data_IF_638135082529
#
_entry.id   IF_638135082529
#
_cell.length_a   1.000
_cell.length_b   1.000
_cell.length_c   1.000
_cell.angle_alpha   90.00
_cell.angle_beta   90.00
_cell.angle_gamma   90.00
#
_symmetry.space_group_name_H-M   'P 1'
#
loop_
_entity.id
_entity.type
_entity.pdbx_description
1 polymer ?
#
# COMPACT_ATOMS: atom_id res chain seq x y z
N UNK A 1 -10.74 -13.94 -35.87
CA UNK A 1 -11.26 -14.40 -34.32
C UNK A 1 -11.43 -13.26 -33.79
N UNK A 2 -12.55 -13.08 -33.36
CA UNK A 2 -12.77 -12.01 -32.12
C UNK A 2 -12.45 -12.28 -30.78
N UNK A 3 -11.38 -11.65 -30.39
CA UNK A 3 -10.47 -12.30 -29.13
C UNK A 3 -11.31 -11.18 -28.14
N UNK A 4 -12.54 -12.08 -27.71
CA UNK A 4 -13.40 -11.29 -26.55
C UNK A 4 -12.49 -11.57 -25.33
N UNK A 5 -11.44 -10.29 -25.35
CA UNK A 5 -11.21 -10.11 -23.91
C UNK A 5 -11.78 -10.18 -22.39
N UNK A 6 -12.23 -11.13 -22.27
CA UNK A 6 -13.11 -11.34 -20.61
C UNK A 6 -12.30 -10.26 -19.70
N UNK A 7 -12.59 -9.27 -19.84
CA UNK A 7 -12.78 -8.13 -18.92
C UNK A 7 -13.10 -8.63 -17.75
N UNK A 8 -12.38 -8.71 -16.45
CA UNK A 8 -13.17 -9.28 -15.20
C UNK A 8 -12.95 -8.50 -13.60
N UNK A 9 -14.27 -7.75 -13.07
CA UNK A 9 -14.24 -7.00 -12.43
C UNK A 9 -13.80 -7.05 -10.95
N UNK A 10 -13.11 -6.08 -10.32
CA UNK A 10 -12.48 -6.60 -8.92
C UNK A 10 -12.75 -5.58 -8.15
N UNK A 11 -12.86 -5.53 -6.63
CA UNK A 11 -12.98 -4.89 -5.91
C UNK A 11 -11.28 -4.47 -5.11
N UNK A 12 -10.85 -3.13 -5.01
CA UNK A 12 -9.55 -2.79 -4.19
C UNK A 12 -9.52 -1.63 -3.80
N UNK A 13 -9.31 -0.76 -3.26
CA UNK A 13 -8.64 0.56 -2.27
C UNK A 13 -9.63 1.09 -2.91
N UNK A 14 -10.96 0.79 -2.26
CA UNK A 14 -12.45 0.99 -2.39
C UNK A 14 -12.53 1.53 -4.21
N UNK A 15 -12.17 1.41 -4.74
CA UNK A 15 -12.14 1.47 -6.36
C UNK A 15 -12.95 0.36 -7.06
N UNK A 16 -14.11 0.07 -7.91
CA UNK A 16 -14.43 -0.81 -8.81
C UNK A 16 -13.30 -0.86 -10.25
N UNK A 17 -12.48 -1.76 -10.67
CA UNK A 17 -11.54 -1.86 -11.29
C UNK A 17 -11.86 -3.01 -12.25
N UNK A 18 -12.06 -2.88 -13.33
CA UNK A 18 -11.91 -3.55 -14.93
C UNK A 18 -10.72 -3.47 -15.43
N UNK A 19 -10.67 -5.13 -14.83
CA UNK A 19 -9.28 -5.21 -15.89
C UNK A 19 -9.22 -6.45 -16.76
N UNK A 20 -8.57 -5.84 -17.58
CA UNK A 20 -7.85 -7.02 -18.93
C UNK A 20 -6.40 -7.68 -18.28
N UNK A 21 -5.87 -7.54 -16.97
CA UNK A 21 -4.69 -8.17 -16.89
C UNK A 21 -5.17 -9.25 -15.44
N UNK A 22 -5.34 -10.08 -15.32
CA UNK A 22 -5.80 -11.16 -14.40
C UNK A 22 -4.80 -10.36 -13.32
N UNK A 23 -6.08 -10.31 -11.78
CA UNK A 23 -5.35 -9.95 -11.08
C UNK A 23 -6.06 -11.07 -9.94
N UNK A 24 -5.61 -12.35 -9.76
CA UNK A 24 -5.75 -13.21 -8.65
C UNK A 24 -5.89 -12.87 -7.41
N UNK A 25 -5.31 -11.59 -7.13
CA UNK A 25 -4.96 -11.11 -5.48
C UNK A 25 -6.12 -10.36 -5.03
N UNK A 26 -6.89 -10.05 -5.88
CA UNK A 26 -7.85 -9.05 -5.33
C UNK A 26 -9.35 -10.03 -5.62
N UNK A 27 -10.45 -9.18 -4.84
CA UNK A 27 -11.86 -9.76 -4.40
C UNK A 27 -12.41 -9.31 -5.80
N UNK A 28 -12.91 -10.82 -6.56
CA UNK A 28 -13.74 -10.22 -7.75
C UNK A 28 -15.00 -10.59 -7.33
N UNK A 29 -15.49 -9.30 -8.11
CA UNK A 29 -17.14 -8.54 -8.33
C UNK A 29 -17.86 -9.85 -9.32
N UNK A 30 -19.20 -10.03 -9.59
CA UNK A 30 -20.16 -10.63 -10.16
C UNK A 30 -20.51 -9.06 -11.11
N UNK A 31 -20.83 -9.38 -12.10
CA UNK A 31 -20.85 -8.16 -12.91
C UNK A 31 -22.85 -8.07 -12.42
N UNK A 32 -22.98 -8.13 -11.91
CA UNK A 32 -24.52 -7.74 -11.60
C UNK A 32 -24.63 -7.20 -10.31
N UNK A 33 -23.78 -6.37 -10.11
CA UNK A 33 -23.51 -5.75 -8.74
C UNK A 33 -22.66 -4.39 -8.56
N UNK A 34 -23.02 -3.74 -9.95
CA UNK A 34 -21.93 -2.47 -10.34
C UNK A 34 -23.02 -1.39 -11.27
N UNK A 35 -22.87 -0.22 -10.02
CA UNK A 35 -23.57 0.90 -10.79
C UNK A 35 -22.63 1.77 -11.61
N UNK A 36 -21.20 1.70 -11.41
CA UNK A 36 -20.25 2.53 -11.82
C UNK A 36 -19.04 1.58 -12.00
N UNK A 37 -17.73 1.90 -13.03
CA UNK A 37 -16.64 1.16 -13.12
C UNK A 37 -15.67 2.81 -12.72
N UNK A 38 -15.08 2.64 -11.88
CA UNK A 38 -14.26 3.76 -11.35
C UNK A 38 -11.96 3.70 -11.61
N UNK A 39 -12.13 2.48 -12.43
CA UNK A 39 -10.55 2.17 -12.57
C UNK A 39 -10.70 1.25 -14.13
N UNK A 40 -9.91 1.25 -15.29
CA UNK A 40 -9.67 0.21 -16.44
C UNK A 40 -8.28 0.53 -16.26
N UNK A 41 -7.96 -1.02 -16.31
CA UNK A 41 -6.61 -1.52 -16.39
C UNK A 41 -6.71 -2.06 -17.70
N UNK A 42 -5.61 -2.02 -18.64
CA UNK A 42 -5.50 -2.56 -20.14
C UNK A 42 -4.33 -2.39 -20.66
N UNK A 43 -4.07 -3.61 -21.44
CA UNK A 43 -2.98 -3.81 -22.14
C UNK A 43 -2.96 -2.68 -23.33
N UNK A 44 -1.54 -1.95 -23.78
CA UNK A 44 -1.18 -1.82 -24.77
C UNK A 44 0.10 -1.19 -25.24
N UNK A 45 0.40 -1.16 -26.23
CA UNK A 45 1.67 -0.77 -27.01
C UNK A 45 2.12 0.81 -25.86
N UNK A 46 3.10 0.83 -25.51
CA UNK A 46 3.72 1.94 -24.82
C UNK A 46 5.36 2.59 -25.61
N UNK A 47 5.96 1.85 -25.91
CA UNK A 47 7.08 2.11 -26.13
C UNK A 47 7.39 3.52 -27.14
N UNK A 48 6.86 3.87 -27.98
CA UNK A 48 6.73 4.63 -28.94
C UNK A 48 6.56 5.95 -27.90
N UNK A 49 5.31 6.13 -26.81
CA UNK A 49 4.92 6.50 -26.30
C UNK A 49 6.03 7.25 -25.08
N UNK A 50 6.59 6.23 -24.80
CA UNK A 50 8.07 6.28 -23.57
C UNK A 50 8.99 6.47 -24.40
N UNK A 51 9.55 6.57 -25.83
CA UNK A 51 10.60 6.76 -26.38
C UNK A 51 10.04 8.57 -26.94
N UNK A 52 9.28 9.34 -26.57
CA UNK A 52 8.93 10.26 -26.99
C UNK A 52 8.82 11.27 -25.95
N UNK A 53 8.76 10.60 -24.34
CA UNK A 53 8.26 11.54 -23.55
C UNK A 53 9.55 11.72 -22.27
N UNK A 54 10.04 10.07 -22.56
CA UNK A 54 11.22 9.87 -21.48
C UNK A 54 12.57 10.74 -21.69
N UNK A 55 13.17 11.35 -20.91
CA UNK A 55 14.79 11.89 -20.64
C UNK A 55 15.11 10.09 -20.56
N UNK A 56 16.72 10.45 -21.12
CA UNK A 56 17.64 9.45 -20.91
C UNK A 56 18.22 8.99 -19.66
N UNK A 57 17.97 8.06 -19.28
CA UNK A 57 18.49 7.91 -17.76
C UNK A 57 17.37 7.95 -16.80
N UNK A 58 15.70 8.66 -17.09
CA UNK A 58 14.92 8.86 -16.18
C UNK A 58 13.83 7.77 -16.20
N UNK A 59 13.30 7.11 -15.08
CA UNK A 59 12.94 6.30 -14.77
C UNK A 59 11.45 6.22 -14.84
N UNK A 60 10.99 7.75 -14.71
CA UNK A 60 9.82 8.06 -14.41
C UNK A 60 9.44 9.27 -15.68
N UNK A 61 8.29 9.79 -16.22
CA UNK A 61 7.85 10.72 -16.62
C UNK A 61 6.44 11.03 -16.03
N UNK A 62 6.31 12.48 -15.34
CA UNK A 62 5.21 12.93 -14.38
C UNK A 62 4.94 14.39 -15.11
N UNK A 63 3.40 14.41 -15.42
CA UNK A 63 2.81 15.77 -15.60
C UNK A 63 1.91 15.59 -14.97
N UNK A 64 0.73 16.92 -14.51
CA UNK A 64 -0.22 16.67 -13.64
C UNK A 64 -1.31 15.86 -13.84
N UNK A 65 -1.70 15.02 -15.00
CA UNK A 65 -3.09 14.12 -14.94
C UNK A 65 -2.23 12.58 -15.85
N UNK A 66 -0.58 12.59 -15.60
CA UNK A 66 0.10 11.42 -16.41
C UNK A 66 1.34 10.81 -15.28
N UNK A 67 1.60 9.68 -15.28
CA UNK A 67 2.52 8.94 -14.71
C UNK A 67 3.07 8.19 -15.77
N UNK A 68 4.21 8.03 -16.29
CA UNK A 68 4.92 6.90 -16.84
C UNK A 68 5.88 6.29 -16.16
N UNK A 69 6.25 4.95 -16.30
CA UNK A 69 7.16 4.73 -15.87
C UNK A 69 7.54 3.34 -16.36
N UNK A 70 8.64 3.13 -16.62
CA UNK A 70 9.39 2.10 -17.16
C UNK A 70 10.26 0.91 -15.76
N UNK A 71 10.09 -0.12 -15.85
CA UNK A 71 10.30 -1.39 -15.15
C UNK A 71 11.22 -2.29 -15.99
N UNK A 72 12.74 -2.05 -16.12
CA UNK A 72 13.51 -2.93 -17.08
C UNK A 72 13.10 -4.40 -17.23
N UNK A 73 13.47 -5.32 -18.00
CA UNK A 73 12.53 -6.48 -18.13
C UNK A 73 11.37 -6.82 -17.60
N UNK A 74 10.47 -6.29 -17.56
CA UNK A 74 8.83 -6.35 -17.02
C UNK A 74 8.25 -5.29 -17.54
N UNK A 75 8.01 -4.17 -17.43
CA UNK A 75 7.08 -3.45 -18.69
C UNK A 75 7.09 -1.85 -18.40
N UNK A 76 6.49 -1.54 -19.74
CA UNK A 76 5.72 0.25 -19.63
C UNK A 76 4.64 0.23 -18.70
N UNK A 77 4.36 1.62 -17.76
CA UNK A 77 3.62 1.41 -17.18
C UNK A 77 2.95 3.02 -17.44
N UNK A 78 1.81 3.08 -17.49
CA UNK A 78 0.87 4.57 -17.51
C UNK A 78 -0.11 4.78 -17.10
N UNK A 79 -0.38 5.91 -16.84
CA UNK A 79 -1.44 5.75 -15.44
C UNK A 79 -1.96 7.46 -15.53
N UNK A 80 -3.24 7.73 -15.98
CA UNK A 80 -4.06 8.76 -16.55
C UNK A 80 -5.14 8.85 -15.64
N UNK A 81 -5.36 10.39 -15.47
CA UNK A 81 -6.60 10.83 -14.86
C UNK A 81 -6.88 10.57 -13.80
N UNK A 82 -6.32 9.54 -13.28
CA UNK A 82 -6.79 8.62 -11.81
C UNK A 82 -7.75 7.74 -12.11
N UNK A 83 -7.93 6.93 -13.41
CA UNK A 83 -8.94 6.36 -13.64
C UNK A 83 -8.26 5.74 -14.57
N UNK A 84 -7.50 5.72 -15.14
CA UNK A 84 -6.95 4.62 -16.36
C UNK A 84 -5.04 4.37 -15.99
N UNK A 85 -4.95 2.68 -16.07
CA UNK A 85 -3.94 1.94 -16.15
C UNK A 85 -3.67 1.22 -17.51
N UNK A 86 -2.76 1.75 -18.11
CA UNK A 86 -2.43 1.00 -19.33
C UNK A 86 -1.05 0.41 -19.02
N UNK A 87 -0.74 -0.96 -19.42
CA UNK A 87 0.85 -1.69 -19.04
C UNK A 87 0.92 -2.29 -20.47
N UNK A 88 1.96 -2.14 -20.91
CA UNK A 88 2.99 -2.77 -21.71
C UNK A 88 3.97 -3.39 -21.21
N UNK A 89 3.60 -4.76 -21.22
CA UNK A 89 4.71 -5.60 -21.09
C UNK A 89 5.96 -5.91 -21.82
N UNK A 90 6.68 -6.25 -21.26
CA UNK A 90 8.00 -6.56 -22.13
C UNK A 90 7.92 -8.01 -22.56
N UNK A 91 8.53 -8.92 -23.64
CA UNK A 91 8.57 -9.73 -24.06
C UNK A 91 8.71 -10.56 -22.51
N UNK A 92 8.62 -11.91 -22.62
CA UNK A 92 8.61 -12.72 -21.47
C UNK A 92 8.60 -12.32 -20.07
N UNK A 93 8.75 -11.35 -19.77
CA UNK A 93 8.38 -10.74 -18.51
C UNK A 93 7.24 -11.36 -17.74
N UNK A 94 7.65 -11.30 -16.64
CA UNK A 94 7.27 -12.57 -15.34
C UNK A 94 5.70 -11.57 -14.96
N UNK A 95 4.56 -12.69 -14.98
CA UNK A 95 3.44 -11.46 -14.87
C UNK A 95 3.45 -11.48 -13.37
N UNK A 96 3.74 -12.27 -12.53
CA UNK A 96 3.61 -11.27 -10.99
C UNK A 96 4.19 -10.16 -10.76
N UNK A 97 5.35 -10.08 -11.24
CA UNK A 97 5.90 -8.61 -11.66
C UNK A 97 5.16 -7.42 -12.18
N UNK A 98 4.37 -8.01 -13.06
CA UNK A 98 3.64 -7.06 -13.38
C UNK A 98 2.58 -6.29 -12.88
N UNK A 99 1.96 -8.04 -11.99
CA UNK A 99 0.68 -7.13 -11.65
C UNK A 99 1.42 -6.31 -9.79
N UNK A 100 2.86 -7.00 -9.56
CA UNK A 100 3.49 -6.18 -8.85
C UNK A 100 3.22 -4.60 -8.29
N UNK A 101 3.55 -4.20 -10.08
CA UNK A 101 3.54 -2.80 -9.95
C UNK A 101 2.10 -2.05 -10.05
N UNK A 102 1.19 -2.69 -11.08
CA UNK A 102 0.37 -2.67 -10.97
C UNK A 102 -0.64 -2.14 -9.39
N UNK A 103 -0.29 -3.48 -9.27
CA UNK A 103 -1.41 -2.99 -7.56
C UNK A 103 -0.34 -2.18 -6.19
N UNK A 104 0.66 -1.66 -6.21
CA UNK A 104 1.34 -1.27 -6.24
C UNK A 104 2.01 0.38 -6.51
N UNK A 105 2.81 0.69 -7.52
CA UNK A 105 2.90 1.80 -7.91
C UNK A 105 2.07 2.64 -9.24
N UNK A 106 1.61 2.03 -9.37
CA UNK A 106 0.36 2.50 -10.73
C UNK A 106 -0.80 2.75 -9.77
N UNK A 107 -1.81 1.71 -8.90
CA UNK A 107 -2.48 2.04 -7.79
C UNK A 107 -2.23 3.33 -7.09
N UNK A 108 -0.71 3.71 -6.38
CA UNK A 108 -0.08 4.28 -5.42
C UNK A 108 -0.54 6.08 -6.40
N UNK A 109 -0.08 6.24 -7.89
CA UNK A 109 -0.08 6.94 -8.96
C UNK A 109 -1.54 7.24 -8.86
N UNK A 110 -2.35 6.52 -9.51
CA UNK A 110 -3.82 6.78 -9.33
C UNK A 110 -4.73 7.34 -8.26
N UNK A 111 -4.32 7.09 -6.84
CA UNK A 111 -4.44 7.51 -5.60
C UNK A 111 -4.07 9.11 -5.48
N UNK A 112 -3.47 9.31 -5.63
CA UNK A 112 -2.96 10.63 -5.81
C UNK A 112 -3.05 11.58 -6.87
N UNK A 113 -3.31 10.98 -7.79
CA UNK A 113 -4.17 11.69 -8.52
C UNK A 113 -5.68 11.79 -8.71
N UNK A 114 -6.36 11.12 -8.24
CA UNK A 114 -7.58 11.45 -7.24
C UNK A 114 -8.01 11.83 -5.81
N UNK A 115 -6.51 12.58 -5.08
CA UNK A 115 -6.72 12.88 -4.30
C UNK A 115 -7.30 12.30 -2.83
N UNK A 116 -6.39 11.04 -3.14
CA UNK A 116 -6.46 10.04 -2.05
C UNK A 116 -5.00 10.37 -1.11
N UNK A 117 -5.12 9.83 -0.26
CA UNK A 117 -3.39 10.34 0.79
C UNK A 117 -3.00 8.67 0.73
N UNK A 118 -1.85 7.97 -0.14
CA UNK A 118 -1.09 6.81 0.06
C UNK A 118 0.07 6.91 1.23
N UNK A 119 -0.61 5.92 2.42
CA UNK A 119 0.75 6.25 3.19
C UNK A 119 1.49 4.64 3.33
N UNK A 120 2.62 4.73 2.84
CA UNK A 120 3.47 3.15 3.01
C UNK A 120 3.32 2.71 4.30
N UNK A 121 3.23 1.67 4.05
CA UNK A 121 2.78 0.67 5.60
C UNK A 121 1.81 -0.35 5.68
N UNK A 122 1.40 -0.64 6.61
CA UNK A 122 0.61 -1.53 6.67
C UNK A 122 -0.46 -1.10 8.04
N UNK A 123 -1.95 -1.43 7.62
CA UNK A 123 -2.73 -0.87 8.51
C UNK A 123 -4.15 -2.19 8.69
N UNK A 124 -4.11 -1.92 10.18
CA UNK A 124 -4.91 -2.98 10.76
C UNK A 124 -6.08 -2.79 11.74
N UNK A 125 -7.26 -3.27 11.48
CA UNK A 125 -8.12 -3.15 12.25
C UNK A 125 -8.50 -3.54 13.53
N UNK A 126 -8.74 -2.85 14.39
CA UNK A 126 -8.71 -3.45 15.75
C UNK A 126 -9.63 -2.39 16.50
N UNK A 127 -10.79 -3.52 17.22
CA UNK A 127 -12.57 -2.58 18.03
C UNK A 127 -13.32 -1.77 16.94
N UNK A 128 -13.11 -1.66 15.11
CA UNK A 128 -13.70 -0.84 14.86
C UNK A 128 -13.07 0.17 14.36
N UNK A 129 -11.92 0.25 14.56
CA UNK A 129 -10.88 1.28 14.36
C UNK A 129 -9.68 0.84 13.60
N UNK A 130 -8.73 1.82 12.51
CA UNK A 130 -7.93 1.49 12.31
C UNK A 130 -6.44 2.23 12.48
N UNK A 131 -5.53 1.06 12.77
CA UNK A 131 -3.96 1.76 13.02
C UNK A 131 -3.10 1.43 12.05
N UNK A 132 -2.30 2.75 11.37
CA UNK A 132 -1.40 2.35 10.74
C UNK A 132 -0.08 1.88 11.18
N UNK A 133 0.93 1.24 10.22
CA UNK A 133 2.10 0.80 10.60
C UNK A 133 3.17 1.20 9.36
N UNK A 134 3.82 2.23 10.07
CA UNK A 134 4.74 3.17 9.08
C UNK A 134 6.12 2.78 9.38
N UNK A 135 7.24 3.37 9.04
CA UNK A 135 8.20 3.58 8.86
C UNK A 135 9.21 2.74 7.47
N UNK A 136 10.40 2.54 7.83
CA UNK A 136 11.46 2.76 6.37
C UNK A 136 11.42 1.29 5.55
N UNK A 137 11.56 1.09 4.59
CA UNK A 137 11.74 -0.24 3.84
C UNK A 137 12.65 -1.00 4.43
N UNK A 138 11.61 -2.56 4.77
CA UNK A 138 12.77 -3.30 5.65
C UNK A 138 12.97 -2.92 7.23
N UNK A 139 11.91 -1.92 7.73
CA UNK A 139 11.57 -1.97 9.24
C UNK A 139 10.75 -2.78 9.97
N UNK A 140 10.21 -3.91 9.21
CA UNK A 140 9.48 -5.08 9.72
C UNK A 140 8.37 -4.68 9.72
N UNK A 141 6.87 -3.65 9.12
CA UNK A 141 5.86 -3.08 9.12
C UNK A 141 4.88 -4.32 8.54
N UNK A 142 5.09 -5.46 8.15
CA UNK A 142 4.50 -6.76 7.23
C UNK A 142 4.40 -7.31 8.58
N UNK A 143 5.72 -7.60 9.41
CA UNK A 143 5.60 -8.53 10.18
C UNK A 143 5.10 -8.54 11.10
N UNK A 144 4.84 -7.20 11.52
CA UNK A 144 4.55 -6.80 12.87
C UNK A 144 3.10 -6.62 12.16
N UNK A 145 2.54 -6.34 11.34
CA UNK A 145 0.87 -6.34 10.98
C UNK A 145 0.56 -8.46 10.95
N UNK A 146 1.48 -9.01 10.58
CA UNK A 146 1.58 -10.57 10.54
C UNK A 146 1.08 -11.45 12.46
N UNK A 147 1.96 -10.34 13.34
CA UNK A 147 1.78 -10.59 14.74
C UNK A 147 0.80 -10.05 15.15
N UNK A 148 -0.03 -9.21 14.42
CA UNK A 148 -1.54 -8.67 14.91
C UNK A 148 -2.42 -10.09 14.23
N UNK A 149 -2.42 -10.03 12.95
CA UNK A 149 -3.25 -10.85 12.32
C UNK A 149 -2.86 -12.70 13.33
N UNK A 150 -1.85 -13.17 14.06
CA UNK A 150 -2.09 -13.75 14.30
C UNK A 150 -2.15 -14.04 16.43
N UNK A 151 -2.60 -12.81 16.47
CA UNK A 151 -3.44 -12.19 17.81
C UNK A 151 -5.11 -12.35 17.31
N UNK A 152 -5.86 -12.89 16.36
CA UNK A 152 -7.25 -12.77 15.76
C UNK A 152 -7.62 -11.45 15.45
N UNK A 153 -6.79 -10.54 15.08
CA UNK A 153 -7.04 -8.92 14.44
C UNK A 153 -7.10 -9.07 12.77
N UNK A 154 -7.67 -8.20 12.21
CA UNK A 154 -7.71 -8.37 10.78
C UNK A 154 -6.69 -7.56 10.30
N UNK A 155 -6.75 -7.82 9.07
CA UNK A 155 -5.51 -6.68 8.14
C UNK A 155 -6.70 -5.46 6.84
N UNK A 156 -6.34 -4.60 6.86
CA UNK A 156 -7.44 -3.57 5.97
C UNK A 156 -6.41 -2.84 4.81
N UNK A 157 -5.33 -3.15 4.63
CA UNK A 157 -3.94 -3.28 3.90
C UNK A 157 -2.76 -3.52 4.19
N UNK A 158 -1.81 -3.19 3.13
CA UNK A 158 -0.56 -3.30 2.95
C UNK A 158 0.35 -2.87 2.18
N UNK A 159 1.16 -2.69 2.25
CA UNK A 159 2.26 -1.77 1.76
C UNK A 159 2.19 -0.39 0.92
N UNK A 160 0.56 0.01 0.80
CA UNK A 160 -0.34 1.00 0.59
C UNK A 160 -1.70 1.57 0.99
N UNK A 161 -1.71 1.91 2.33
CA UNK A 161 -2.54 2.64 2.99
C UNK A 161 -3.38 3.97 2.31
N UNK A 162 -4.60 3.88 1.72
CA UNK A 162 -5.43 4.77 1.52
C UNK A 162 -5.63 5.47 2.34
N UNK A 163 -5.63 6.74 2.62
CA UNK A 163 -6.36 7.64 3.46
C UNK A 163 -7.22 9.03 2.46
N UNK A 164 -8.63 9.12 2.90
CA UNK A 164 -9.12 10.38 2.89
C UNK A 164 -9.61 10.49 4.01
N UNK A 165 -10.73 12.09 4.01
CA UNK A 165 -11.75 12.49 5.28
C UNK A 165 -12.81 12.21 4.57
N UNK A 166 -13.63 11.99 5.35
CA UNK A 166 -14.82 12.01 4.89
C UNK A 166 -15.40 13.55 5.61
N UNK A 167 -16.71 13.60 5.22
CA UNK A 167 -17.33 15.17 4.99
C UNK A 167 -17.16 15.55 6.53
N UNK A 168 -16.98 14.99 7.54
CA UNK A 168 -16.90 15.55 8.91
C UNK A 168 -15.12 15.78 9.54
N UNK A 169 -14.65 15.57 8.28
CA UNK A 169 -13.14 15.65 8.43
C UNK A 169 -12.22 14.63 9.27
N UNK A 170 -13.05 13.45 9.12
CA UNK A 170 -12.82 12.19 10.37
C UNK A 170 -11.85 11.41 9.16
N UNK A 171 -10.27 11.15 9.37
CA UNK A 171 -9.64 10.62 8.66
C UNK A 171 -10.16 8.94 8.32
N UNK A 172 -10.56 8.50 6.90
CA UNK A 172 -11.06 7.08 6.65
C UNK A 172 -9.39 6.44 6.35
N UNK A 173 -9.83 5.14 6.52
CA UNK A 173 -8.41 3.66 5.53
C UNK A 173 -9.41 3.36 4.72
N UNK A 174 -9.21 3.45 4.05
CA UNK A 174 -10.11 2.28 2.81
C UNK A 174 -8.82 1.16 2.69
N UNK A 175 -10.09 -0.17 2.60
CA UNK A 175 -9.35 -1.38 2.49
C UNK A 175 -8.80 -1.52 1.22
N UNK A 176 -7.12 -2.56 0.46
CA UNK A 176 -6.76 -2.47 -0.22
C UNK A 176 -6.96 -3.42 -0.93
N UNK A 177 -6.33 -4.33 -0.42
CA UNK A 177 -6.82 -6.27 -0.86
C UNK A 177 -6.19 -6.94 0.14
N UNK A 178 -6.87 -8.32 0.20
CA UNK A 178 -6.07 -9.59 1.08
C UNK A 178 -5.04 -10.20 0.61
N UNK A 179 -4.12 -9.02 0.74
CA UNK A 179 -2.58 -9.89 0.82
C UNK A 179 -1.25 -9.29 1.45
N UNK A 180 -0.27 -10.10 1.61
CA UNK A 180 0.29 -9.33 2.61
C UNK A 180 1.54 -9.92 1.65
N UNK A 181 3.33 -8.77 1.96
CA UNK A 181 4.30 -9.62 1.27
C UNK A 181 5.33 -9.37 2.35
N UNK A 182 5.58 -11.17 2.68
CA UNK A 182 6.36 -10.92 3.53
C UNK A 182 7.68 -11.78 3.35
N UNK A 183 8.85 -11.30 4.23
CA UNK A 183 10.42 -11.71 3.70
C UNK A 183 10.52 -13.65 4.46
N UNK A 184 11.29 -13.98 4.07
CA UNK A 184 11.64 -15.34 4.56
C UNK A 184 11.97 -15.74 5.99
N UNK A 185 12.48 -14.51 6.08
CA UNK A 185 12.79 -14.76 7.77
C UNK A 185 11.37 -14.21 8.70
N UNK A 186 10.49 -13.12 8.14
CA UNK A 186 9.51 -13.19 8.73
C UNK A 186 8.54 -14.86 8.78
N UNK A 187 8.51 -15.57 8.02
CA UNK A 187 7.52 -16.75 7.68
C UNK A 187 8.27 -17.56 8.57
N UNK A 188 9.45 -17.97 8.68
CA UNK A 188 10.40 -18.93 10.06
C UNK A 188 9.75 -18.65 10.77
N UNK A 189 9.93 -16.94 11.38
CA UNK A 189 9.80 -16.69 12.87
C UNK A 189 8.07 -17.22 12.90
N UNK A 190 7.11 -17.34 11.75
CA UNK A 190 5.53 -17.11 12.08
C UNK A 190 5.81 -19.26 11.74
N UNK A 191 6.46 -20.08 11.90
CA UNK A 191 6.20 -21.11 11.67
C UNK A 191 5.99 -21.34 10.05
N UNK A 192 5.58 -20.36 9.07
CA UNK A 192 4.97 -20.61 7.69
C UNK A 192 6.21 -21.46 6.94
N UNK A 193 5.43 -22.47 6.19
CA UNK A 193 6.08 -23.02 5.17
C UNK A 193 6.13 -22.14 4.02
N UNK A 194 7.58 -21.48 3.58
CA UNK A 194 7.40 -20.67 2.03
C UNK A 194 7.14 -21.54 0.94
N UNK A 195 7.13 -22.84 0.73
CA UNK A 195 6.75 -23.56 -0.76
C UNK A 195 5.15 -23.60 -0.47
N UNK A 196 4.38 -22.82 0.56
CA UNK A 196 3.04 -22.65 0.16
C UNK A 196 2.43 -21.24 -0.51
N UNK A 197 3.74 -20.59 -0.79
CA UNK A 197 3.59 -19.59 -0.91
C UNK A 197 4.22 -18.54 -2.34
N UNK A 198 3.88 -17.64 -3.11
CA UNK A 198 4.56 -17.24 -4.28
C UNK A 198 5.34 -16.24 -4.13
N UNK A 199 7.08 -16.44 -4.61
CA UNK A 199 7.79 -15.74 -4.65
C UNK A 199 7.42 -14.48 -5.63
N UNK A 200 7.90 -13.11 -4.88
CA UNK A 200 7.71 -12.01 -5.33
C UNK A 200 8.73 -11.32 -6.13
N UNK A 201 9.77 -11.67 -5.84
CA UNK A 201 11.42 -11.83 -6.08
C UNK A 201 12.10 -12.64 -5.77
N UNK A 202 12.36 -13.36 -7.18
CA UNK A 202 13.08 -14.36 -6.85
C UNK A 202 15.11 -14.44 -6.14
N UNK A 203 14.76 -13.11 -5.80
CA UNK A 203 16.30 -12.95 -5.32
C UNK A 203 16.37 -12.47 -4.00
N UNK A 204 14.86 -11.60 -3.70
CA UNK A 204 14.71 -11.18 -2.36
C UNK A 204 14.02 -12.12 -1.32
N UNK A 205 13.98 -13.49 -1.31
CA UNK A 205 13.10 -14.00 -0.42
C UNK A 205 12.09 -13.27 0.18
N UNK A 206 11.08 -13.33 -1.06
CA UNK A 206 9.91 -12.25 -0.45
C UNK A 206 8.33 -13.43 -1.11
N UNK A 207 7.75 -13.14 -0.18
CA UNK A 207 6.39 -13.62 -0.57
C UNK A 207 5.39 -13.69 -0.50
N UNK A 208 4.06 -13.67 -1.48
CA UNK A 208 3.04 -13.41 -1.39
C UNK A 208 2.11 -14.21 -0.25
N UNK A 209 1.57 -13.08 0.50
CA UNK A 209 0.68 -14.08 1.44
C UNK A 209 -0.69 -14.12 1.63
N UNK A 210 -1.84 -14.77 1.07
CA UNK A 210 -3.25 -14.68 1.04
C UNK A 210 -3.48 -14.51 2.67
N UNK A 211 -4.35 -13.38 2.95
CA UNK A 211 -5.04 -13.12 4.12
C UNK A 211 -6.30 -13.03 3.73
N UNK A 212 -7.14 -13.52 2.96
CA UNK A 212 -8.67 -13.52 2.92
C UNK A 212 -9.52 -13.81 4.08
N UNK A 213 -9.26 -14.59 5.01
CA UNK A 213 -10.22 -15.01 5.66
C UNK A 213 -9.62 -14.19 7.84
N UNK A 214 -8.69 -13.07 7.30
CA UNK A 214 -8.70 -12.20 8.07
C UNK A 214 -8.30 -11.17 7.55
N UNK A 215 -9.14 -10.58 6.67
CA UNK A 215 -8.76 -9.00 6.03
C UNK A 215 -10.66 -8.60 6.30
N UNK A 216 -10.00 -7.06 6.40
CA UNK A 216 -11.54 -6.33 6.87
C UNK A 216 -11.89 -5.52 5.47
N UNK A 217 -13.16 -5.37 4.63
CA UNK A 217 -13.38 -5.24 3.50
C UNK A 217 -14.18 -3.61 4.09
N UNK A 218 -14.49 -3.21 4.69
CA UNK A 218 -14.59 -2.20 5.53
C UNK A 218 -13.67 -1.36 6.04
N UNK A 219 -14.13 -0.20 5.34
CA UNK A 219 -13.78 1.25 5.84
C UNK A 219 -13.43 1.64 7.28
N UNK A 220 -12.74 2.21 7.79
CA UNK A 220 -12.29 2.51 9.46
C UNK A 220 -12.13 4.03 9.46
N UNK A 221 -11.74 4.41 10.54
CA UNK A 221 -11.86 5.46 11.03
C UNK A 221 -10.03 5.29 11.44
N UNK A 222 -9.03 6.01 11.17
CA UNK A 222 -7.71 6.58 11.23
C UNK A 222 -7.67 7.14 12.85
N UNK A 223 -7.14 5.88 13.69
CA UNK A 223 -7.57 6.74 15.12
C UNK A 223 -5.74 6.84 15.62
N UNK A 224 -5.01 5.91 15.24
CA UNK A 224 -3.48 6.01 15.87
C UNK A 224 -2.59 5.59 14.19
N UNK A 225 -1.59 6.18 14.33
CA UNK A 225 0.01 5.50 13.46
C UNK A 225 1.44 5.72 14.04
N UNK A 226 2.04 4.04 13.96
CA UNK A 226 3.12 3.75 15.06
C UNK A 226 4.05 3.65 13.89
N UNK A 227 4.97 5.21 14.07
CA UNK A 227 6.62 4.86 13.41
C UNK A 227 7.06 3.88 13.76
N UNK A 228 7.54 2.73 13.16
CA UNK A 228 8.46 1.82 13.59
C UNK A 228 10.01 1.79 12.97
N UNK A 229 10.79 2.11 13.79
CA UNK A 229 12.34 2.39 13.81
C UNK A 229 13.05 1.23 14.14
N UNK A 230 14.28 1.23 13.54
CA UNK A 230 15.58 0.00 13.90
C UNK A 230 16.36 1.10 14.85
N UNK A 231 16.92 0.42 15.80
CA UNK A 231 17.79 0.49 16.45
C UNK A 231 18.61 0.09 17.57
N UNK A 232 20.20 -0.18 17.54
CA UNK A 232 20.91 -0.64 17.74
C UNK A 232 21.05 -1.04 19.59
N UNK A 233 19.79 -0.25 20.04
CA UNK A 233 20.01 -0.85 21.37
C UNK A 233 18.85 -2.11 21.47
N UNK A 234 19.00 -2.80 22.53
CA UNK A 234 18.25 -4.34 22.71
C UNK A 234 17.03 -3.50 23.22
N UNK A 235 16.51 -2.71 23.86
CA UNK A 235 15.69 -2.01 24.57
C UNK A 235 14.66 -1.55 22.81
N UNK A 236 13.20 -2.18 23.82
CA UNK A 236 12.21 -1.87 22.73
C UNK A 236 11.43 -0.60 23.82
N UNK A 237 11.28 0.43 22.75
CA UNK A 237 10.57 2.02 23.42
C UNK A 237 9.28 2.36 22.90
N UNK A 238 8.15 2.83 22.85
CA UNK A 238 7.24 3.71 22.14
C UNK A 238 7.21 5.31 22.83
N UNK A 239 7.20 6.06 22.25
CA UNK A 239 7.15 7.40 22.46
C UNK A 239 6.54 8.06 21.86
N UNK A 240 5.26 9.01 22.67
CA UNK A 240 4.68 9.94 21.90
C UNK A 240 5.06 10.92 21.01
N UNK A 241 4.68 10.98 19.57
CA UNK A 241 5.09 12.04 18.68
C UNK A 241 4.84 13.60 18.84
N UNK A 242 5.16 14.56 18.37
CA UNK A 242 4.56 15.89 19.12
C UNK A 242 3.96 16.16 17.71
N UNK A 243 2.70 16.92 18.20
CA UNK A 243 1.99 17.72 16.80
C UNK A 243 2.61 17.66 15.76
N UNK A 244 3.91 18.50 15.68
CA UNK A 244 4.50 19.09 14.85
C UNK A 244 4.95 18.23 13.95
N UNK A 245 5.91 17.20 14.58
CA UNK A 245 6.86 15.60 14.18
C UNK A 245 5.33 14.87 13.44
N UNK A 246 4.25 14.55 13.98
CA UNK A 246 3.44 14.15 12.99
C UNK A 246 3.00 14.74 12.03
N UNK A 247 3.07 15.77 11.64
CA UNK A 247 3.13 16.34 10.34
C UNK A 247 4.59 15.70 9.16
N UNK A 248 4.98 16.21 9.73
CA UNK A 248 6.77 15.83 9.08
C UNK A 248 6.43 14.04 8.83
N UNK A 249 6.22 13.40 9.73
CA UNK A 249 6.27 11.61 9.57
C UNK A 249 5.12 11.15 8.63
N UNK A 250 3.61 12.12 9.13
CA UNK A 250 2.70 11.60 7.38
C UNK A 250 3.49 12.46 6.19
N UNK A 251 3.82 13.42 6.29
CA UNK A 251 4.90 13.98 5.06
C UNK A 251 5.57 12.87 4.53
N UNK A 252 6.60 12.30 5.10
CA UNK A 252 7.73 11.40 4.78
C UNK A 252 7.25 9.76 4.41
N UNK A 253 6.86 9.37 5.02
CA UNK A 253 6.28 8.17 5.07
C UNK A 253 4.71 7.93 3.84
N UNK A 254 4.58 9.34 3.37
CA UNK A 254 3.71 9.39 2.07
C UNK A 254 4.14 8.91 0.84
N UNK A 255 3.21 7.34 0.22
CA UNK A 255 3.65 6.14 -0.89
C UNK A 255 4.02 7.06 -2.02
N UNK A 256 5.32 7.04 -2.24
CA UNK A 256 5.64 7.70 -4.11
C UNK A 256 5.47 9.65 -3.85
N UNK A 257 6.32 9.94 -2.16
CA UNK A 257 5.96 11.36 -2.30
C UNK A 257 7.24 12.33 -3.09
N UNK A 258 7.93 11.48 -4.09
CA UNK A 258 8.76 11.67 -5.12
C UNK A 258 7.69 12.28 -6.21
N UNK A 259 6.79 12.12 -6.43
CA UNK A 259 5.39 12.31 -7.37
C UNK A 259 4.80 13.73 -7.06
N UNK A 260 4.73 14.24 -5.56
CA UNK A 260 4.11 15.46 -5.23
C UNK A 260 4.36 16.98 -6.03
N UNK A 261 5.38 17.33 -5.63
CA UNK A 261 5.96 18.11 -6.73
C UNK A 261 5.63 18.20 -8.50
N UNK A 262 5.93 17.41 -8.94
CA UNK A 262 5.17 16.85 -10.43
C UNK A 262 3.75 16.97 -10.93
N UNK A 263 3.45 16.37 -9.33
CA UNK A 263 1.87 16.37 -9.88
C UNK A 263 0.76 17.53 -9.58
N UNK A 264 1.86 18.40 -8.92
CA UNK A 264 1.10 19.98 -8.55
C UNK A 264 0.35 19.92 -7.27
N UNK A 265 1.09 18.89 -6.55
CA UNK A 265 0.04 18.22 -5.68
C UNK A 265 0.28 18.72 -4.24
N UNK A 266 1.72 20.03 -3.38
CA UNK A 266 2.31 19.65 -2.79
C UNK A 266 1.29 20.92 -1.72
N UNK A 267 0.53 21.94 -2.35
CA UNK A 267 0.03 22.16 -1.70
C UNK A 267 -1.42 21.38 -1.02
N UNK A 268 -2.22 20.43 -1.84
CA UNK A 268 -3.03 19.98 -1.28
C UNK A 268 -2.55 18.89 -0.11
N UNK A 269 -0.85 18.24 -0.70
CA UNK A 269 -0.20 17.38 0.56
C UNK A 269 -0.27 17.97 2.12
N UNK A 270 0.17 18.99 1.79
CA UNK A 270 0.29 20.07 2.84
C UNK A 270 -0.80 19.79 3.95
N UNK A 271 -1.76 20.52 2.91
CA UNK A 271 -3.11 20.57 3.66
C UNK A 271 -3.91 18.99 4.71
N UNK A 272 -3.95 18.53 3.53
CA UNK A 272 -4.49 17.10 3.92
C UNK A 272 -3.71 16.41 5.37
N UNK A 273 -2.23 16.54 5.11
CA UNK A 273 -1.71 15.60 5.90
C UNK A 273 -1.79 16.60 7.72
N UNK A 274 -1.72 18.30 7.28
CA UNK A 274 -1.78 18.49 8.30
C UNK A 274 -3.03 18.62 9.17
N UNK A 275 -4.53 18.16 8.50
CA UNK A 275 -5.68 17.69 8.89
C UNK A 275 -5.69 16.77 9.87
N UNK A 276 -4.95 15.64 8.73
CA UNK A 276 -4.88 14.04 9.44
C UNK A 276 -3.88 14.27 10.79
N UNK A 277 -3.26 14.57 11.27
CA UNK A 277 -1.88 15.25 12.10
C UNK A 277 -2.81 15.53 13.15
N UNK A 278 -3.83 16.64 13.09
CA UNK A 278 -4.28 17.06 14.17
C UNK A 278 -5.73 15.72 14.76
N UNK A 279 -5.90 14.61 14.23
CA UNK A 279 -7.30 14.08 14.27
C UNK A 279 -6.48 12.72 14.58
N UNK A 280 -5.60 12.27 14.67
CA UNK A 280 -4.66 11.15 14.90
C UNK A 280 -4.16 11.06 16.04
N UNK A 281 -3.26 10.19 17.14
CA UNK A 281 -2.93 9.70 17.93
C UNK A 281 -1.69 8.92 16.96
N UNK A 282 0.16 9.42 17.76
CA UNK A 282 1.01 9.14 16.56
C UNK A 282 2.41 8.77 17.42
N UNK A 283 2.98 7.39 17.21
CA UNK A 283 3.67 7.14 18.64
C UNK A 283 5.30 6.53 17.72
N UNK A 284 6.40 6.59 18.05
CA UNK A 284 7.27 6.01 17.46
C UNK A 284 7.77 4.75 18.19
N UNK A 285 7.88 3.55 17.71
CA UNK A 285 8.29 2.42 18.23
C UNK A 285 10.14 1.99 17.93
N UNK A 286 10.71 1.69 18.50
CA UNK A 286 12.05 1.27 18.26
C UNK A 286 12.39 0.09 18.69
N UNK A 287 12.65 -0.59 17.43
CA UNK A 287 13.30 -2.14 18.06
C UNK A 287 14.54 -2.32 18.17
N UNK A 288 15.25 -3.10 18.98
CA UNK A 288 16.50 -3.83 18.27
C UNK A 288 16.77 -4.35 17.24
N UNK A 289 17.62 -4.17 15.80
CA UNK A 289 17.96 -4.98 15.07
C UNK A 289 18.28 -6.34 15.31
N UNK A 290 18.93 -6.84 16.18
CA UNK A 290 19.63 -8.16 16.38
C UNK A 290 18.35 -9.25 16.81
N UNK A 291 17.18 -9.17 17.43
CA UNK A 291 16.41 -10.03 17.55
C UNK A 291 14.89 -9.83 17.33
N UNK A 292 14.28 -10.68 16.54
CA UNK A 292 12.91 -10.69 16.81
C UNK A 292 11.49 -9.88 17.62
N UNK A 293 10.94 -9.36 17.44
CA UNK A 293 10.41 -8.33 18.51
C UNK A 293 8.69 -8.28 17.96
N UNK A 294 8.03 -9.20 17.26
CA UNK A 294 6.82 -8.34 16.63
C UNK A 294 6.36 -8.65 17.69
N UNK A 295 5.98 -9.73 18.35
CA UNK A 295 5.21 -9.81 19.33
C UNK A 295 5.34 -9.27 20.57
N UNK A 296 6.72 -8.96 21.00
CA UNK A 296 6.54 -7.44 22.02
C UNK A 296 6.40 -6.62 21.87
N UNK A 297 6.14 -6.17 20.23
CA UNK A 297 5.69 -4.80 19.60
C UNK A 297 4.34 -4.94 19.64
N UNK A 298 3.63 -5.84 19.43
CA UNK A 298 2.15 -5.85 19.11
C UNK A 298 1.40 -5.64 20.64
N UNK A 299 2.03 -6.61 21.93
CA UNK A 299 1.56 -6.69 23.26
C UNK A 299 1.63 -4.74 23.84
N UNK A 300 2.66 -4.50 23.27
CA UNK A 300 3.01 -3.07 23.30
C UNK A 300 1.93 -2.12 22.81
N UNK A 301 1.57 -1.78 21.67
CA UNK A 301 0.82 -1.21 21.24
C UNK A 301 -0.66 -1.29 21.68
N UNK A 302 -0.86 -3.01 21.88
CA UNK A 302 -2.41 -3.05 22.57
C UNK A 302 -2.59 -2.58 23.87
N UNK A 303 -1.46 -2.46 24.30
CA UNK A 303 -1.52 -1.90 25.99
C UNK A 303 -1.37 -0.44 26.09
N UNK A 304 -1.17 0.41 24.82
CA UNK A 304 -1.22 1.52 24.29
C UNK A 304 -2.44 2.09 24.30
N UNK A 305 -3.12 1.42 23.34
CA UNK A 305 -4.49 1.32 22.72
C UNK A 305 -5.49 1.55 23.85
N UNK A 306 -5.54 0.26 24.83
CA UNK A 306 -6.43 -0.01 26.23
C UNK A 306 -5.69 1.20 26.72
N UNK A 307 -5.52 1.34 27.38
CA UNK A 307 -5.26 2.45 27.98
C UNK A 307 -5.70 4.18 27.71
N UNK A 308 -6.10 4.26 26.45
CA UNK A 308 -6.29 5.36 25.87
C UNK A 308 -8.24 5.36 25.77
N UNK A 309 -8.81 4.26 25.75
CA UNK A 309 -10.09 3.75 25.85
C UNK A 309 -10.63 4.40 27.06
#
# INVERSE_FOLDING_TARGET
MVTTLNKVIYKAFGLNIISQVPLPELPRMADRELDTIDVFVEFKELTHRWNELAEPNRYYVVKENLVMFQVPNTAIYMIENGHKIIVSPMRGANTDHVRLYILGTCMGALLLQRKILPLHGSAIAINGRAYAIVGDSGAGKSTLASSFLNKGYQLLSDDVIPISLSNENIPIVTPAYPQQKLWQESLDAFGMESANYRPIFEREMKFAVPVTAQFSSTSLPLTGVFELIKTENDDIKIEAISSLERLHMLFYHTYRNFLMARLGLMEWHFHITAKIATKIEAFQLQRPINRFTANDLTNLILNKINKEE
#
